data_IF_892202301881
#
_entry.id   IF_892202301881
#
_cell.length_a   1.000
_cell.length_b   1.000
_cell.length_c   1.000
_cell.angle_alpha   90.00
_cell.angle_beta   90.00
_cell.angle_gamma   90.00
#
_symmetry.space_group_name_H-M   'P 1'
#
loop_
_entity.id
_entity.type
_entity.pdbx_description
1 polymer ?
#
# COMPACT_ATOMS: atom_id res chain seq x y z
N UNK A 1 12.65 -44.28 5.83
CA UNK A 1 13.12 -44.32 4.79
C UNK A 1 13.42 -42.61 4.46
N UNK A 2 14.65 -41.56 4.44
CA UNK A 2 14.57 -40.35 4.52
C UNK A 2 15.06 -40.12 3.00
N UNK A 3 13.86 -38.98 2.12
CA UNK A 3 14.26 -39.56 0.37
C UNK A 3 13.89 -37.97 0.20
N UNK A 4 14.17 -37.83 -1.50
CA UNK A 4 13.65 -36.68 -1.82
C UNK A 4 12.95 -36.61 -3.24
N UNK A 5 11.89 -36.25 -3.39
CA UNK A 5 11.18 -36.64 -4.58
C UNK A 5 11.47 -35.74 -5.80
N UNK A 6 12.15 -36.35 -6.90
CA UNK A 6 12.86 -35.91 -8.04
C UNK A 6 11.44 -35.57 -8.75
N UNK A 7 10.32 -36.69 -8.87
CA UNK A 7 9.30 -36.80 -9.71
C UNK A 7 8.09 -37.31 -8.69
N UNK A 8 6.64 -36.10 -9.52
CA UNK A 8 5.22 -36.91 -8.51
C UNK A 8 4.75 -37.16 -9.76
N UNK A 9 4.16 -38.36 -10.17
CA UNK A 9 2.78 -37.96 -10.99
C UNK A 9 1.96 -38.71 -10.93
N UNK A 10 0.47 -38.77 -10.87
CA UNK A 10 -0.82 -39.35 -11.20
C UNK A 10 -0.65 -39.91 -12.50
N UNK A 11 -0.98 -41.11 -12.30
CA UNK A 11 -1.89 -41.63 -13.39
C UNK A 11 -3.14 -41.93 -13.49
N UNK A 12 -3.76 -41.81 -15.26
CA UNK A 12 -5.18 -41.98 -15.17
C UNK A 12 -5.76 -42.90 -14.47
N UNK A 13 -4.73 -43.96 -14.31
CA UNK A 13 -5.94 -45.33 -13.12
C UNK A 13 -5.64 -45.05 -11.74
N UNK A 14 -5.28 -43.53 -11.05
CA UNK A 14 -5.29 -42.97 -9.60
C UNK A 14 -3.90 -43.84 -8.97
N UNK A 15 -3.14 -44.14 -9.92
CA UNK A 15 -1.88 -44.95 -8.99
C UNK A 15 -0.55 -43.53 -9.67
N UNK A 16 -0.02 -43.41 -7.90
CA UNK A 16 0.75 -42.81 -8.18
C UNK A 16 2.90 -43.11 -8.91
N UNK A 17 3.24 -42.57 -9.63
CA UNK A 17 4.63 -42.85 -9.97
C UNK A 17 5.40 -41.51 -9.43
N UNK A 18 6.37 -41.90 -8.79
CA UNK A 18 7.48 -40.59 -8.15
C UNK A 18 8.84 -41.67 -7.94
N UNK A 19 9.57 -40.68 -8.43
CA UNK A 19 11.18 -40.77 -8.71
C UNK A 19 11.67 -40.24 -7.38
N UNK A 20 12.35 -41.36 -6.45
CA UNK A 20 13.23 -41.12 -4.79
C UNK A 20 14.41 -40.84 -5.00
N UNK A 21 14.99 -39.45 -4.57
CA UNK A 21 16.44 -39.55 -4.86
C UNK A 21 17.06 -39.48 -3.30
N UNK A 22 18.49 -39.68 -3.00
CA UNK A 22 19.13 -39.29 -1.78
C UNK A 22 20.24 -37.99 -2.61
N UNK A 23 20.66 -37.52 -2.05
CA UNK A 23 21.42 -36.45 -2.24
C UNK A 23 22.65 -36.33 -1.22
N UNK A 24 23.62 -35.73 -1.34
CA UNK A 24 24.75 -35.30 -0.80
C UNK A 24 24.53 -34.08 -0.30
N UNK A 25 25.42 -33.13 0.63
CA UNK A 25 25.64 -32.00 0.62
C UNK A 25 25.97 -31.13 -0.61
N UNK A 26 26.27 -31.53 -1.37
CA UNK A 26 27.27 -31.28 -2.66
C UNK A 26 25.87 -31.38 -3.71
N UNK A 27 24.47 -31.70 -3.78
CA UNK A 27 23.27 -31.56 -4.16
C UNK A 27 23.93 -32.84 -5.64
N UNK A 28 24.71 -33.60 -4.80
CA UNK A 28 25.22 -35.07 -6.21
C UNK A 28 24.41 -35.81 -5.82
N UNK A 29 23.74 -36.36 -6.24
CA UNK A 29 22.45 -37.85 -6.76
C UNK A 29 23.54 -39.04 -6.49
N UNK A 30 23.20 -39.79 -4.98
CA UNK A 30 23.91 -40.52 -4.75
C UNK A 30 23.07 -42.06 -4.85
N UNK A 31 21.64 -41.80 -4.66
CA UNK A 31 20.78 -42.94 -4.80
C UNK A 31 19.63 -42.40 -5.42
N UNK A 32 19.22 -43.32 -6.67
CA UNK A 32 17.75 -43.13 -6.91
C UNK A 32 17.25 -44.38 -7.15
N UNK A 33 15.86 -44.47 -6.89
CA UNK A 33 14.73 -45.27 -6.74
C UNK A 33 13.35 -45.11 -7.52
N UNK A 34 12.85 -46.04 -8.51
CA UNK A 34 11.42 -45.21 -8.63
C UNK A 34 10.59 -45.89 -7.43
N UNK A 35 9.71 -45.26 -7.56
CA UNK A 35 8.75 -45.33 -5.90
C UNK A 35 6.74 -45.74 -6.79
N UNK A 36 6.11 -46.49 -6.22
CA UNK A 36 4.98 -46.33 -6.18
C UNK A 36 4.31 -45.99 -5.24
N UNK A 37 3.04 -45.31 -5.26
CA UNK A 37 1.85 -45.43 -4.82
C UNK A 37 0.35 -45.62 -4.97
N UNK A 38 0.19 -46.94 -4.72
CA UNK A 38 -1.32 -47.53 -5.27
C UNK A 38 -2.35 -46.71 -4.88
N UNK A 39 -3.48 -46.50 -5.95
CA UNK A 39 -4.33 -46.28 -6.44
C UNK A 39 -5.48 -46.46 -4.87
N UNK A 40 -5.47 -47.72 -4.30
CA UNK A 40 -6.09 -48.00 -3.10
C UNK A 40 -5.38 -47.35 -2.01
N UNK A 41 -4.61 -47.25 -1.90
CA UNK A 41 -3.72 -46.43 -0.29
C UNK A 41 -3.93 -44.70 -0.52
N UNK A 42 -3.99 -44.01 -1.83
CA UNK A 42 -3.71 -42.77 -2.04
C UNK A 42 -4.10 -41.88 -1.22
N UNK A 43 -5.14 -42.28 -0.74
CA UNK A 43 -6.51 -41.44 -0.02
C UNK A 43 -5.75 -41.60 1.16
N UNK A 44 -5.38 -42.45 1.94
CA UNK A 44 -5.44 -43.06 3.05
C UNK A 44 -4.34 -42.43 3.36
N UNK A 45 -3.05 -42.63 2.72
CA UNK A 45 -1.30 -42.04 2.96
C UNK A 45 -1.59 -40.54 2.42
N UNK A 46 -2.00 -39.81 1.58
CA UNK A 46 -1.90 -38.16 0.67
C UNK A 46 -2.90 -37.92 2.60
N UNK A 47 -4.06 -38.17 2.77
CA UNK A 47 -5.35 -37.25 2.91
C UNK A 47 -4.28 -36.49 4.75
N UNK A 48 -3.68 -37.58 5.48
CA UNK A 48 -2.90 -36.67 6.56
C UNK A 48 -1.97 -35.88 5.95
N UNK A 49 -0.91 -36.13 5.14
CA UNK A 49 -0.23 -34.95 4.53
C UNK A 49 -0.86 -34.38 3.78
N UNK A 50 -1.76 -34.14 3.20
CA UNK A 50 -2.68 -33.06 2.65
C UNK A 50 -2.83 -31.92 3.83
N UNK A 51 -3.75 -33.11 4.72
CA UNK A 51 -3.89 -32.18 6.13
C UNK A 51 -3.19 -31.17 6.48
N UNK A 52 -2.20 -31.56 6.63
CA UNK A 52 -1.07 -30.51 7.55
C UNK A 52 -0.17 -29.75 6.54
N UNK A 53 0.30 -30.39 5.70
CA UNK A 53 0.76 -29.32 4.68
C UNK A 53 -0.04 -28.79 3.86
N UNK A 54 -0.95 -28.64 3.50
CA UNK A 54 -1.82 -28.26 2.74
C UNK A 54 -1.71 -29.12 1.28
N UNK A 55 -1.12 -29.60 0.67
CA UNK A 55 -0.80 -29.86 -0.75
C UNK A 55 -0.45 -31.48 -0.57
N UNK A 56 -0.32 -32.11 -1.75
CA UNK A 56 0.46 -33.46 -2.08
C UNK A 56 1.80 -33.02 -2.18
N UNK A 57 2.47 -34.73 -2.24
CA UNK A 57 4.18 -34.15 -2.19
C UNK A 57 4.29 -33.60 -3.48
N UNK A 58 5.60 -32.84 -3.80
CA UNK A 58 5.87 -32.27 -4.63
C UNK A 58 7.26 -32.52 -4.96
N UNK A 59 8.02 -32.19 -5.80
CA UNK A 59 9.55 -32.47 -6.66
C UNK A 59 9.91 -31.32 -5.67
N UNK A 60 11.71 -32.00 -4.94
CA UNK A 60 12.53 -31.31 -4.13
C UNK A 60 11.99 -31.31 -3.03
N UNK A 61 10.95 -31.59 -2.49
CA UNK A 61 10.40 -32.22 -1.03
C UNK A 61 11.20 -33.05 -0.36
N UNK A 62 11.70 -32.87 0.73
CA UNK A 62 12.46 -34.01 1.51
C UNK A 62 10.65 -34.65 2.40
N UNK A 63 11.12 -36.16 2.16
CA UNK A 63 9.88 -37.21 2.82
C UNK A 63 10.45 -38.10 3.40
N UNK A 64 10.12 -37.85 5.03
CA UNK A 64 10.09 -39.60 5.29
C UNK A 64 9.08 -40.28 5.10
N UNK A 65 9.89 -41.69 4.32
CA UNK A 65 8.45 -42.26 3.98
C UNK A 65 8.71 -43.63 4.79
N UNK A 66 7.63 -44.62 4.46
CA UNK A 66 7.65 -45.75 4.88
C UNK A 66 7.42 -46.68 3.42
N UNK A 67 8.42 -47.52 3.37
CA UNK A 67 7.96 -47.87 1.67
C UNK A 67 8.31 -49.80 2.28
N UNK A 68 8.12 -50.45 1.32
CA UNK A 68 8.45 -51.74 0.85
C UNK A 68 9.26 -52.28 -0.29
N UNK A 69 10.80 -52.66 -0.66
CA UNK A 69 11.40 -52.89 -1.23
C UNK A 69 10.76 -53.97 -2.15
N UNK A 70 10.29 -53.85 -3.63
CA UNK A 70 9.20 -54.47 -4.69
C UNK A 70 10.38 -54.94 -6.03
N UNK A 71 10.75 -56.41 -5.81
CA UNK A 71 11.39 -56.87 -7.72
C UNK A 71 10.14 -57.28 -8.56
N UNK A 72 10.69 -56.48 -9.82
CA UNK A 72 9.66 -57.67 -10.55
C UNK A 72 10.52 -57.79 -11.66
N UNK A 73 10.23 -59.15 -11.90
CA UNK A 73 10.93 -59.95 -13.35
C UNK A 73 11.89 -59.44 -14.65
N UNK A 74 10.45 -58.40 -14.90
CA UNK A 74 10.02 -57.37 -15.93
C UNK A 74 10.53 -56.13 -15.81
N UNK A 75 10.41 -55.16 -14.62
CA UNK A 75 10.20 -54.19 -14.10
C UNK A 75 11.47 -53.90 -13.12
N UNK A 76 12.33 -54.14 -13.26
CA UNK A 76 13.14 -54.28 -12.57
C UNK A 76 12.72 -54.25 -10.61
N UNK A 77 13.99 -53.20 -10.12
CA UNK A 77 13.57 -52.79 -8.45
C UNK A 77 12.81 -51.43 -8.38
N UNK A 78 11.93 -51.57 -7.37
CA UNK A 78 10.99 -49.90 -6.99
C UNK A 78 10.77 -50.25 -5.77
N UNK A 79 10.12 -49.34 -5.71
CA UNK A 79 9.45 -48.98 -3.61
C UNK A 79 7.83 -48.64 -4.03
N UNK A 80 7.24 -49.39 -3.01
CA UNK A 80 5.72 -49.22 -3.06
C UNK A 80 5.90 -48.46 -1.71
N UNK A 81 4.93 -47.37 -1.21
CA UNK A 81 5.04 -46.59 -0.34
C UNK A 81 3.91 -46.53 0.59
N UNK A 82 3.74 -46.81 2.19
CA UNK A 82 2.87 -46.76 2.63
C UNK A 82 2.32 -46.11 3.22
N UNK A 83 3.27 -45.15 3.68
CA UNK A 83 3.24 -43.93 4.81
C UNK A 83 3.80 -42.95 4.54
N UNK A 84 3.82 -41.68 4.70
CA UNK A 84 4.36 -40.30 4.28
C UNK A 84 4.45 -39.62 6.00
N UNK A 85 5.12 -39.51 6.82
CA UNK A 85 5.51 -39.06 7.79
C UNK A 85 5.32 -37.17 7.41
N UNK A 86 4.32 -36.28 7.72
CA UNK A 86 3.96 -34.79 7.44
C UNK A 86 5.17 -33.81 8.46
N UNK A 87 5.31 -34.31 9.70
CA UNK A 87 5.74 -34.09 10.65
C UNK A 87 7.07 -34.01 10.25
N UNK A 88 7.89 -34.63 9.20
CA UNK A 88 9.06 -34.81 9.48
C UNK A 88 9.50 -34.00 8.13
N UNK A 89 8.36 -33.75 7.02
CA UNK A 89 8.78 -32.20 6.07
C UNK A 89 8.32 -30.84 6.66
N UNK A 90 7.56 -30.82 7.64
CA UNK A 90 7.18 -29.57 8.33
C UNK A 90 8.34 -29.60 8.73
N UNK A 91 9.03 -30.51 9.78
CA UNK A 91 10.08 -30.14 10.31
C UNK A 91 11.81 -29.36 9.71
N UNK A 92 11.61 -30.40 8.43
CA UNK A 92 12.63 -30.02 7.56
C UNK A 92 12.54 -28.82 7.22
N UNK A 93 10.93 -28.07 6.45
CA UNK A 93 11.22 -26.73 6.02
C UNK A 93 11.55 -25.94 6.79
N UNK A 94 10.82 -25.87 8.08
CA UNK A 94 11.24 -24.86 9.54
C UNK A 94 13.17 -24.69 9.72
N UNK A 95 13.77 -26.01 9.23
CA UNK A 95 15.30 -26.55 9.61
C UNK A 95 15.54 -25.02 8.44
N UNK A 96 14.98 -25.34 7.43
CA UNK A 96 15.92 -24.72 6.00
C UNK A 96 15.53 -22.93 6.37
N UNK A 97 14.15 -23.01 6.75
CA UNK A 97 14.03 -21.21 7.40
C UNK A 97 14.96 -20.91 8.23
N UNK A 98 15.19 -21.93 9.34
CA UNK A 98 16.17 -21.02 10.45
C UNK A 98 17.58 -21.36 10.18
N UNK A 99 17.88 -21.68 9.01
CA UNK A 99 19.22 -21.93 8.66
C UNK A 99 19.82 -20.49 7.87
N UNK A 100 18.36 -20.42 7.09
CA UNK A 100 18.44 -19.02 6.21
C UNK A 100 18.48 -17.82 7.52
N UNK A 101 17.68 -17.86 8.06
CA UNK A 101 17.80 -16.86 9.55
C UNK A 101 18.96 -16.34 10.18
N UNK A 102 19.65 -17.31 10.35
CA UNK A 102 20.83 -17.54 10.84
C UNK A 102 21.85 -17.13 10.24
N UNK A 103 21.50 -17.28 8.90
CA UNK A 103 22.73 -17.02 7.95
C UNK A 103 22.51 -15.61 7.70
N UNK A 104 21.65 -14.97 7.60
CA UNK A 104 21.37 -13.28 6.99
C UNK A 104 21.49 -12.65 8.39
N UNK A 105 21.14 -13.06 10.01
CA UNK A 105 21.72 -12.38 10.65
C UNK A 105 23.03 -12.20 10.98
N UNK A 106 23.88 -13.52 10.87
CA UNK A 106 25.41 -13.25 10.76
C UNK A 106 26.09 -12.65 10.10
N UNK A 107 25.56 -12.32 8.61
CA UNK A 107 25.94 -11.37 8.21
C UNK A 107 25.33 -9.83 8.43
N UNK A 108 24.36 -10.05 9.65
CA UNK A 108 23.83 -8.53 9.79
C UNK A 108 23.01 -7.49 8.78
N UNK A 109 22.77 -8.40 7.94
CA UNK A 109 21.30 -7.76 7.12
C UNK A 109 19.57 -8.21 7.47
N UNK A 110 19.81 -8.89 8.49
CA UNK A 110 18.32 -9.93 8.70
C UNK A 110 17.12 -8.60 8.70
N UNK A 111 17.43 -7.34 8.86
CA UNK A 111 16.36 -6.37 9.49
C UNK A 111 16.74 -5.25 8.59
N UNK A 112 18.01 -5.52 7.77
CA UNK A 112 17.69 -4.14 6.84
C UNK A 112 16.88 -3.73 6.09
N UNK A 113 15.98 -4.36 5.41
CA UNK A 113 15.01 -4.35 5.16
C UNK A 113 13.44 -3.41 6.07
N UNK A 114 13.48 -4.49 6.94
CA UNK A 114 12.52 -4.33 7.88
C UNK A 114 12.54 -2.60 8.51
N UNK A 115 13.75 -2.16 8.87
CA UNK A 115 14.51 -1.20 9.19
C UNK A 115 14.18 0.36 8.26
N UNK A 116 13.95 0.05 7.11
CA UNK A 116 13.35 1.20 6.08
C UNK A 116 12.15 2.13 6.58
N UNK A 117 11.81 2.94 6.43
CA UNK A 117 11.20 4.13 6.90
C UNK A 117 10.32 3.70 5.64
N UNK A 118 8.92 3.47 6.01
CA UNK A 118 7.42 3.48 4.95
C UNK A 118 7.71 4.99 4.54
N UNK A 119 7.43 5.53 3.07
CA UNK A 119 7.36 7.15 2.10
C UNK A 119 6.22 7.27 3.28
N UNK A 120 6.19 8.55 3.65
CA UNK A 120 4.60 9.24 3.91
C UNK A 120 3.54 9.17 2.84
N UNK A 121 4.17 9.40 1.68
CA UNK A 121 3.14 9.17 0.36
C UNK A 121 3.33 8.32 -0.94
N UNK A 122 2.34 7.55 -1.08
CA UNK A 122 2.40 6.56 -2.19
C UNK A 122 1.80 6.86 -3.28
N UNK A 123 3.04 7.55 -4.50
CA UNK A 123 2.86 8.12 -5.79
C UNK A 123 3.52 6.87 -6.86
N UNK A 124 4.53 6.25 -6.59
CA UNK A 124 4.61 5.18 -7.70
C UNK A 124 4.85 3.85 -6.42
N UNK A 125 4.32 2.45 -6.87
CA UNK A 125 4.76 1.57 -6.56
C UNK A 125 5.60 0.14 -7.59
N UNK A 126 6.18 -0.61 -7.39
CA UNK A 126 6.26 -1.53 -8.12
C UNK A 126 5.81 -2.87 -7.63
N UNK A 127 5.47 -3.27 -8.39
CA UNK A 127 4.47 -4.56 -7.93
C UNK A 127 4.91 -5.90 -8.70
N UNK A 128 5.48 -6.89 -7.97
CA UNK A 128 6.36 -8.16 -8.70
C UNK A 128 5.16 -9.29 -8.25
N UNK A 129 4.35 -9.59 -9.60
CA UNK A 129 3.54 -10.87 -9.04
C UNK A 129 3.03 -12.01 -10.51
N UNK A 130 2.84 -13.26 -10.45
CA UNK A 130 2.20 -13.34 -12.02
C UNK A 130 0.74 -13.09 -11.99
N UNK A 131 1.27 -13.40 -13.96
CA UNK A 131 0.48 -12.60 -14.61
C UNK A 131 -1.24 -13.24 -14.62
N UNK A 132 -1.25 -14.46 -14.23
CA UNK A 132 -2.37 -15.25 -13.98
C UNK A 132 -2.55 -15.37 -12.64
N UNK A 133 -2.29 -14.74 -11.68
CA UNK A 133 -2.16 -15.10 -10.26
C UNK A 133 -3.91 -14.11 -9.62
N UNK A 134 -4.89 -14.98 -9.18
CA UNK A 134 -5.78 -14.89 -8.90
C UNK A 134 -5.75 -13.53 -7.60
N UNK A 135 -4.75 -13.66 -7.14
CA UNK A 135 -4.86 -12.61 -5.75
C UNK A 135 -4.31 -11.02 -6.95
N UNK A 136 -3.67 -11.65 -7.96
CA UNK A 136 -3.15 -10.26 -8.42
C UNK A 136 -4.46 -9.23 -8.87
N UNK A 137 -5.37 -10.03 -9.48
CA UNK A 137 -6.61 -9.29 -9.41
C UNK A 137 -7.51 -8.40 -8.45
N UNK A 138 -7.52 -9.40 -7.16
CA UNK A 138 -8.07 -8.50 -6.01
C UNK A 138 -7.31 -7.22 -6.01
N UNK A 139 -6.21 -7.63 -5.80
CA UNK A 139 -4.85 -6.44 -5.42
C UNK A 139 -5.50 -5.37 -6.60
N UNK A 140 -5.76 -5.46 -8.30
CA UNK A 140 -6.08 -4.71 -9.39
C UNK A 140 -7.09 -3.99 -8.89
N UNK A 141 -7.86 -4.70 -8.23
CA UNK A 141 -9.62 -3.87 -7.93
C UNK A 141 -9.36 -2.27 -7.19
N UNK A 142 -8.33 -2.53 -6.38
CA UNK A 142 -8.02 -1.48 -5.68
C UNK A 142 -7.05 -0.08 -6.25
N UNK A 143 -6.18 -0.67 -6.70
CA UNK A 143 -4.98 -0.33 -7.37
C UNK A 143 -5.20 0.22 -8.72
N UNK A 144 -6.09 -0.43 -9.34
CA UNK A 144 -6.37 0.72 -10.38
C UNK A 144 -7.12 1.54 -10.40
N UNK A 145 -8.51 1.94 -8.97
CA UNK A 145 -8.76 3.07 -8.83
C UNK A 145 -8.15 4.25 -8.02
N UNK A 146 -6.86 3.57 -7.59
CA UNK A 146 -6.00 4.42 -7.42
C UNK A 146 -5.36 5.57 -8.52
N UNK A 147 -5.03 4.61 -9.78
CA UNK A 147 -4.37 4.86 -10.70
C UNK A 147 -5.55 5.26 -11.53
N UNK A 148 -6.29 5.38 -11.46
CA UNK A 148 -7.82 6.17 -12.39
C UNK A 148 -8.06 7.56 -11.49
N UNK A 149 -7.89 7.84 -10.11
CA UNK A 149 -7.78 9.04 -9.38
C UNK A 149 -6.53 9.54 -9.59
N UNK A 150 -5.09 9.17 -10.17
CA UNK A 150 -3.96 9.57 -10.48
C UNK A 150 -3.09 10.01 -8.91
N UNK A 151 -3.62 9.11 -8.03
CA UNK A 151 -3.53 8.92 -6.60
C UNK A 151 -1.94 8.16 -6.36
N UNK A 152 -1.70 7.08 -7.12
CA UNK A 152 -0.89 6.49 -7.10
C UNK A 152 -0.61 5.35 -8.52
N UNK A 153 0.92 5.75 -8.84
CA UNK A 153 0.82 4.77 -9.93
C UNK A 153 1.24 3.29 -9.68
N UNK A 154 0.91 2.03 -10.18
CA UNK A 154 1.25 0.76 -10.19
C UNK A 154 2.15 0.22 -11.47
N UNK A 155 3.65 0.03 -11.27
CA UNK A 155 3.97 -0.56 -12.66
C UNK A 155 4.15 -2.17 -12.27
N UNK A 156 3.79 -3.18 -13.03
CA UNK A 156 3.42 -4.59 -12.96
C UNK A 156 4.56 -5.11 -13.21
N UNK A 157 5.25 -5.83 -12.44
CA UNK A 157 7.02 -6.71 -12.89
C UNK A 157 6.44 -8.00 -12.52
N UNK A 158 6.14 -8.99 -13.76
CA UNK A 158 5.69 -10.15 -13.78
C UNK A 158 6.82 -11.58 -13.58
N UNK A 159 6.60 -12.12 -12.75
CA UNK A 159 8.03 -13.63 -12.26
C UNK A 159 6.73 -14.76 -11.97
N UNK A 160 7.57 -15.47 -11.95
CA UNK A 160 7.08 -17.19 -12.01
C UNK A 160 7.07 -17.04 -10.87
N UNK A 161 5.75 -17.57 -9.59
CA UNK A 161 5.50 -17.36 -8.58
C UNK A 161 5.04 -18.96 -7.74
N UNK A 162 5.55 -19.98 -8.66
CA UNK A 162 5.62 -21.07 -8.44
C UNK A 162 6.84 -22.06 -8.84
N UNK A 163 7.20 -23.04 -7.94
CA UNK A 163 8.21 -23.54 -8.22
C UNK A 163 9.92 -22.89 -8.04
N UNK A 164 10.65 -24.17 -8.63
CA UNK A 164 11.95 -23.41 -8.60
C UNK A 164 13.05 -22.48 -8.47
N UNK A 165 12.20 -22.13 -9.79
CA UNK A 165 12.67 -20.61 -10.54
C UNK A 165 11.96 -19.40 -9.75
N UNK A 166 11.11 -19.35 -8.70
CA UNK A 166 10.50 -18.17 -8.06
C UNK A 166 11.76 -17.27 -7.62
N UNK A 167 12.87 -17.93 -6.91
CA UNK A 167 13.51 -16.77 -6.23
C UNK A 167 14.27 -16.05 -7.34
N UNK A 168 15.16 -16.94 -9.04
CA UNK A 168 15.77 -16.42 -9.50
C UNK A 168 14.80 -15.22 -10.29
N UNK A 169 13.35 -15.71 -10.79
CA UNK A 169 12.75 -14.65 -11.32
C UNK A 169 12.34 -13.72 -10.34
N UNK A 170 11.92 -13.77 -9.25
CA UNK A 170 11.74 -12.41 -8.60
C UNK A 170 13.06 -11.62 -8.40
N UNK A 171 14.44 -12.28 -8.38
CA UNK A 171 15.84 -11.41 -7.62
C UNK A 171 15.47 -10.51 -9.44
N UNK A 172 15.68 -11.08 -10.37
CA UNK A 172 15.63 -10.56 -11.88
C UNK A 172 14.34 -9.62 -11.96
N UNK A 173 13.03 -9.58 -11.78
CA UNK A 173 12.33 -8.13 -11.45
C UNK A 173 12.78 -7.07 -10.36
N UNK A 174 13.23 -7.67 -9.27
CA UNK A 174 13.91 -6.92 -8.14
C UNK A 174 14.93 -5.98 -9.08
N UNK A 175 16.16 -6.57 -9.99
CA UNK A 175 17.14 -5.88 -10.56
C UNK A 175 16.56 -5.11 -11.01
N UNK A 176 15.89 -5.19 -12.40
CA UNK A 176 14.75 -4.07 -13.23
C UNK A 176 13.96 -3.17 -12.57
N UNK A 177 13.75 -3.27 -11.08
CA UNK A 177 13.00 -1.90 -10.53
C UNK A 177 14.18 -0.99 -9.69
N UNK A 178 15.46 -2.10 -9.39
CA UNK A 178 16.46 -0.59 -8.97
C UNK A 178 16.97 -0.34 -10.33
N UNK A 179 17.22 -0.84 -11.45
CA UNK A 179 17.59 -0.11 -12.72
C UNK A 179 16.62 1.06 -12.86
N UNK A 180 15.30 0.94 -12.98
CA UNK A 180 14.60 2.00 -13.44
C UNK A 180 14.94 3.62 -13.18
N UNK A 181 14.73 4.31 -14.84
CA UNK A 181 15.27 5.46 -14.79
C UNK A 181 14.68 6.66 -13.51
N UNK A 182 13.03 6.07 -13.07
CA UNK A 182 12.12 6.57 -12.06
C UNK A 182 12.29 6.06 -10.78
N UNK A 183 12.54 6.68 -10.11
CA UNK A 183 12.50 6.12 -8.67
C UNK A 183 10.67 5.67 -8.04
N UNK A 184 11.00 4.42 -7.17
CA UNK A 184 9.80 3.77 -6.66
C UNK A 184 9.52 4.22 -5.12
N UNK A 185 8.44 4.36 -4.59
CA UNK A 185 8.53 4.22 -3.19
C UNK A 185 8.48 3.14 -2.70
N UNK A 186 7.94 2.14 -3.10
CA UNK A 186 7.59 0.70 -2.25
C UNK A 186 8.17 -0.37 -3.53
N UNK A 187 8.20 -1.44 -3.21
CA UNK A 187 7.93 -2.67 -3.75
C UNK A 187 7.07 -3.65 -3.18
N UNK A 188 6.22 -3.96 -4.01
CA UNK A 188 4.74 -4.94 -3.54
C UNK A 188 5.19 -6.43 -4.16
N UNK A 189 5.19 -7.49 -3.16
CA UNK A 189 5.57 -9.04 -4.17
C UNK A 189 3.93 -10.05 -3.34
N UNK A 190 3.43 -9.95 -4.36
CA UNK A 190 2.24 -10.41 -4.12
C UNK A 190 1.95 -11.95 -5.02
N UNK A 191 1.46 -12.65 -3.86
CA UNK A 191 0.91 -14.05 -4.83
C UNK A 191 -0.84 -14.23 -4.04
N UNK A 192 -0.99 -15.25 -5.56
CA UNK A 192 -2.29 -15.57 -4.73
C UNK A 192 -2.39 -16.46 -3.97
N UNK A 193 -3.72 -17.12 -3.44
CA UNK A 193 -3.23 -18.82 -2.89
C UNK A 193 -3.40 -20.07 -3.41
N UNK A 194 -2.75 -20.73 -2.63
CA UNK A 194 -1.90 -21.69 -3.35
C UNK A 194 -1.53 -22.59 -2.27
N UNK A 195 -1.03 -24.00 -2.06
CA UNK A 195 -0.53 -24.95 -1.34
C UNK A 195 0.87 -24.68 -0.65
N UNK A 196 0.77 -24.83 0.86
CA UNK A 196 1.78 -24.70 1.73
C UNK A 196 2.87 -24.45 0.24
N UNK A 197 3.06 -26.31 0.40
CA UNK A 197 4.69 -26.54 -0.58
C UNK A 197 4.67 -25.54 -1.21
N UNK A 198 4.11 -24.93 -2.54
CA UNK A 198 4.17 -24.02 -3.05
C UNK A 198 5.20 -22.54 -3.09
N UNK A 199 5.13 -22.72 -1.53
CA UNK A 199 5.70 -21.42 -0.41
C UNK A 199 7.10 -21.52 -0.89
N UNK A 200 7.84 -22.99 -0.33
CA UNK A 200 9.30 -23.13 -0.35
C UNK A 200 9.94 -22.34 -1.29
N UNK A 201 9.79 -22.37 -2.66
CA UNK A 201 10.36 -21.33 -3.49
C UNK A 201 10.67 -20.10 -3.35
N UNK A 202 9.68 -20.02 -1.96
CA UNK A 202 10.16 -17.95 -1.38
C UNK A 202 11.20 -18.29 -0.40
N UNK A 203 11.49 -19.58 0.09
CA UNK A 203 12.69 -19.65 1.16
C UNK A 203 13.62 -20.04 0.49
N UNK A 204 14.22 -18.81 -0.08
CA UNK A 204 15.80 -19.03 -0.51
C UNK A 204 17.05 -18.34 -0.09
N UNK A 205 17.80 -18.83 0.24
CA UNK A 205 18.66 -17.52 0.92
C UNK A 205 18.79 -16.62 -0.54
N UNK A 206 19.17 -16.59 -1.73
CA UNK A 206 20.02 -15.73 -2.52
C UNK A 206 18.77 -14.44 -2.54
N UNK A 207 17.51 -15.25 -2.46
CA UNK A 207 16.20 -14.37 -2.70
C UNK A 207 16.03 -13.42 -1.49
N UNK A 208 16.53 -13.75 -0.05
CA UNK A 208 15.92 -12.81 1.27
C UNK A 208 17.48 -12.46 1.24
N UNK A 209 18.39 -12.39 0.42
CA UNK A 209 19.37 -11.94 0.95
C UNK A 209 18.89 -10.31 0.38
N UNK A 210 18.91 -10.86 -1.15
CA UNK A 210 18.35 -9.45 -2.29
C UNK A 210 17.71 -8.59 -1.55
N UNK A 211 16.08 -9.13 -1.07
CA UNK A 211 15.59 -8.51 -0.18
C UNK A 211 16.16 -7.58 0.74
N UNK A 212 16.58 -7.62 2.14
CA UNK A 212 17.26 -7.70 3.01
C UNK A 212 18.62 -6.26 2.88
N UNK A 213 18.76 -6.79 1.36
CA UNK A 213 20.24 -5.47 0.59
C UNK A 213 19.46 -4.78 -0.15
N UNK A 214 17.67 -4.70 -0.45
CA UNK A 214 16.73 -3.54 -1.59
C UNK A 214 17.20 -2.30 -0.35
N UNK A 215 16.97 -1.07 -1.22
CA UNK A 215 17.05 0.25 -0.66
C UNK A 215 15.45 0.43 -0.72
N UNK A 216 14.93 0.19 -1.14
CA UNK A 216 13.13 0.75 -1.06
C UNK A 216 12.40 -0.52 -0.03
N UNK A 217 11.77 0.09 0.30
CA UNK A 217 10.95 -0.82 1.39
C UNK A 217 10.21 -1.82 0.83
N UNK A 218 9.99 -3.05 1.18
CA UNK A 218 9.49 -3.95 0.44
C UNK A 218 8.07 -4.54 1.44
N UNK A 219 7.05 -4.64 0.85
CA UNK A 219 5.71 -5.26 1.59
C UNK A 219 5.23 -6.19 0.32
N UNK A 220 5.40 -7.18 1.19
CA UNK A 220 4.71 -8.89 1.14
C UNK A 220 3.52 -9.16 0.93
N UNK A 221 2.79 -10.03 0.11
CA UNK A 221 1.43 -10.40 0.61
C UNK A 221 0.98 -11.36 0.04
N UNK A 222 1.44 -12.81 0.30
CA UNK A 222 2.11 -13.87 -0.47
C UNK A 222 1.29 -15.18 1.07
N UNK A 223 1.06 -15.36 1.56
CA UNK A 223 0.36 -16.54 2.39
C UNK A 223 -1.16 -15.89 3.39
N UNK A 224 -1.26 -17.10 3.77
CA UNK A 224 -2.60 -16.73 4.84
C UNK A 224 -1.67 -17.20 6.81
N UNK A 225 -2.23 -16.55 7.64
CA UNK A 225 -1.79 -16.56 8.49
C UNK A 225 -0.91 -17.46 9.25
N UNK A 226 -1.39 -18.75 8.69
CA UNK A 226 -0.55 -19.97 9.14
C UNK A 226 0.38 -20.45 8.23
N UNK A 227 1.01 -19.74 6.70
CA UNK A 227 1.60 -19.88 6.24
C UNK A 227 3.19 -18.97 5.85
N UNK A 228 4.27 -19.15 6.85
CA UNK A 228 5.35 -17.96 6.73
C UNK A 228 6.04 -18.33 5.84
N UNK A 229 6.49 -17.35 4.86
CA UNK A 229 7.64 -17.83 4.44
C UNK A 229 8.70 -16.68 5.24
N UNK A 230 10.55 -16.51 4.90
CA UNK A 230 11.89 -15.86 5.34
C UNK A 230 11.01 -14.28 4.94
N UNK A 231 10.43 -14.21 3.55
CA UNK A 231 9.88 -13.19 3.36
C UNK A 231 9.09 -11.98 3.94
N UNK A 232 8.54 -12.92 4.86
CA UNK A 232 7.43 -11.84 5.58
C UNK A 232 8.08 -11.63 7.30
N UNK A 233 9.13 -12.46 7.40
CA UNK A 233 10.27 -11.78 8.48
C UNK A 233 11.02 -10.61 8.00
N UNK A 234 11.24 -10.73 7.26
CA UNK A 234 12.77 -9.74 6.91
C UNK A 234 11.55 -8.91 5.41
N UNK A 235 10.78 -8.75 5.39
CA UNK A 235 10.01 -7.66 4.34
C UNK A 235 9.67 -6.22 5.66
N UNK A 236 9.96 -5.00 4.96
CA UNK A 236 9.34 -4.11 6.04
C UNK A 236 7.93 -4.08 6.29
N UNK A 237 7.37 -4.30 5.57
CA UNK A 237 5.75 -5.59 5.97
C UNK A 237 4.95 -6.39 5.19
N UNK A 238 4.83 -7.30 6.05
CA UNK A 238 3.45 -8.64 5.37
C UNK A 238 2.64 -8.62 6.15
N UNK A 239 1.85 -9.17 4.95
CA UNK A 239 0.20 -9.36 5.12
C UNK A 239 0.10 -10.50 4.82
N UNK A 240 -1.66 -10.29 4.87
CA UNK A 240 -1.74 -12.02 4.86
C UNK A 240 -2.20 -12.08 3.49
N UNK A 241 -2.33 -11.24 2.60
CA UNK A 241 -3.00 -11.53 1.38
C UNK A 241 -2.75 -10.24 0.05
N UNK A 242 -3.17 -10.55 -1.04
CA UNK A 242 -2.67 -9.66 -1.66
C UNK A 242 -3.72 -8.06 -1.43
N UNK A 243 -5.02 -8.09 -1.10
CA UNK A 243 -5.91 -7.34 -0.75
C UNK A 243 -5.75 -6.67 0.43
N UNK A 244 -4.75 -6.90 0.82
CA UNK A 244 -4.77 -6.46 2.78
C UNK A 244 -3.50 -5.02 2.39
N UNK A 245 -2.46 -5.72 1.57
CA UNK A 245 -1.44 -4.84 0.65
C UNK A 245 -2.51 -3.47 0.00
N UNK A 246 -2.98 -3.77 -0.74
CA UNK A 246 -3.93 -2.91 -1.55
C UNK A 246 -4.73 -1.75 -0.78
N UNK A 247 -5.08 -2.50 0.30
CA UNK A 247 -6.33 -1.66 1.53
C UNK A 247 -4.82 -1.01 2.23
N UNK A 248 -4.46 -1.07 2.39
CA UNK A 248 -2.91 -0.38 3.61
C UNK A 248 -2.20 0.85 2.72
N UNK A 249 -2.49 0.57 1.52
CA UNK A 249 -1.76 1.89 0.52
C UNK A 249 -2.96 2.62 0.47
N UNK A 250 -3.99 2.01 -0.22
CA UNK A 250 -5.81 3.27 -0.09
C UNK A 250 -6.03 3.42 0.76
N UNK A 251 -5.58 2.95 2.45
CA UNK A 251 -5.80 3.97 3.90
C UNK A 251 -5.09 4.41 4.23
N UNK A 252 -3.44 4.71 3.67
CA UNK A 252 -2.31 5.30 3.73
C UNK A 252 -2.97 6.72 3.12
N UNK A 253 -2.76 6.53 2.15
CA UNK A 253 -3.31 7.56 0.82
C UNK A 253 -4.50 8.50 1.38
N UNK A 254 -5.39 7.95 1.65
CA UNK A 254 -6.85 8.63 2.28
C UNK A 254 -6.42 8.84 3.67
N UNK A 255 -6.06 8.70 4.60
CA UNK A 255 -5.33 9.16 5.64
C UNK A 255 -4.86 10.25 5.50
N UNK A 256 -3.68 10.58 4.74
CA UNK A 256 -2.95 11.34 4.24
C UNK A 256 -3.76 12.81 3.87
N UNK A 257 -4.70 12.44 2.81
CA UNK A 257 -5.78 13.49 2.70
C UNK A 257 -6.74 13.94 3.03
N UNK A 258 -6.95 13.18 3.84
CA UNK A 258 -8.08 13.35 5.40
C UNK A 258 -6.89 14.60 6.24
N UNK A 259 -5.74 14.17 6.76
CA UNK A 259 -5.00 15.11 7.31
C UNK A 259 -4.63 15.81 6.64
N UNK A 260 -4.69 15.92 5.36
CA UNK A 260 -4.27 18.01 4.90
C UNK A 260 -5.45 18.59 4.63
N UNK A 261 -6.60 17.89 4.37
CA UNK A 261 -7.92 18.83 4.70
C UNK A 261 -8.43 18.99 5.38
N UNK A 262 -8.07 18.29 7.15
CA UNK A 262 -7.98 18.91 8.16
C UNK A 262 -7.11 20.22 8.73
N UNK A 263 -5.91 20.04 8.43
CA UNK A 263 -4.76 20.82 8.51
C UNK A 263 -5.28 22.26 7.86
N UNK A 264 -5.60 22.23 6.37
CA UNK A 264 -6.17 23.47 5.56
C UNK A 264 -7.17 24.03 6.21
N UNK A 265 -8.24 22.92 6.58
CA UNK A 265 -9.51 24.05 7.16
C UNK A 265 -8.89 24.28 8.44
N UNK A 266 -7.86 23.87 9.18
CA UNK A 266 -7.40 24.68 10.84
C UNK A 266 -6.92 25.84 10.40
N UNK A 267 -5.79 25.54 9.62
CA UNK A 267 -5.47 27.24 8.84
C UNK A 267 -6.06 28.17 8.42
N UNK A 268 -7.21 27.92 8.24
CA UNK A 268 -7.90 28.54 7.70
C UNK A 268 -9.13 29.08 8.68
N UNK A 269 -9.15 28.46 9.79
CA UNK A 269 -10.21 28.99 10.83
C UNK A 269 -9.48 29.72 11.64
N UNK A 270 -8.20 29.00 11.99
CA UNK A 270 -7.20 30.09 12.81
C UNK A 270 -6.67 31.79 11.84
N UNK A 271 -6.80 31.78 10.39
CA UNK A 271 -6.28 32.83 9.83
C UNK A 271 -8.03 33.59 10.18
N UNK A 272 -8.49 33.12 9.97
CA UNK A 272 -10.38 33.68 9.93
C UNK A 272 -10.40 34.31 11.64
N UNK A 273 -9.82 33.96 12.47
CA UNK A 273 -9.80 34.35 13.93
C UNK A 273 -8.66 35.43 14.01
N UNK A 274 -7.81 34.66 13.56
CA UNK A 274 -6.74 36.14 13.57
C UNK A 274 -7.06 37.67 13.05
N UNK A 275 -7.80 37.45 12.25
CA UNK A 275 -8.20 38.47 11.04
C UNK A 275 -9.46 39.40 11.95
N UNK A 276 -10.61 38.36 12.64
CA UNK A 276 -11.38 39.06 13.42
C UNK A 276 -11.19 39.81 14.69
N UNK A 277 -10.13 39.10 14.83
CA UNK A 277 -9.33 39.78 16.90
C UNK A 277 -8.71 40.80 16.30
N UNK A 278 -7.69 41.16 15.18
CA UNK A 278 -7.20 42.25 14.62
C UNK A 278 -8.32 43.09 14.55
N UNK A 279 -8.78 43.02 13.86
CA UNK A 279 -9.99 43.91 13.20
C UNK A 279 -10.33 44.78 14.43
N UNK A 280 -10.57 43.82 15.74
CA UNK A 280 -11.84 44.20 16.54
C UNK A 280 -10.56 45.30 17.35
N UNK A 281 -9.32 44.39 17.65
CA UNK A 281 -8.36 45.09 17.96
C UNK A 281 -7.79 47.10 17.48
N UNK A 282 -7.87 46.53 16.38
CA UNK A 282 -7.79 47.96 15.22
C UNK A 282 -9.28 49.08 15.75
N UNK A 283 -9.86 48.49 15.49
CA UNK A 283 -11.12 49.03 15.83
C UNK A 283 -11.40 49.66 17.42
N UNK A 284 -11.18 49.02 18.30
CA UNK A 284 -10.70 49.55 20.04
C UNK A 284 -9.74 50.88 20.26
N UNK A 285 -8.46 50.14 19.46
CA UNK A 285 -7.60 51.23 19.43
C UNK A 285 -7.77 52.79 19.10
N UNK A 286 -8.61 52.42 17.79
CA UNK A 286 -8.90 53.50 16.74
C UNK A 286 -10.30 54.73 17.81
N UNK A 287 -11.23 53.40 18.48
CA UNK A 287 -12.13 54.34 19.53
C UNK A 287 -11.35 54.91 20.23
N UNK A 288 -10.46 54.35 21.13
CA UNK A 288 -9.66 54.66 21.93
C UNK A 288 -8.92 56.01 21.93
N UNK A 289 -8.39 56.18 20.78
CA UNK A 289 -7.59 57.30 20.36
C UNK A 289 -8.58 58.52 20.32
N UNK A 290 -9.69 58.04 19.80
CA UNK A 290 -10.99 59.35 19.38
C UNK A 290 -11.29 59.91 20.59
N UNK A 291 -11.60 59.09 21.63
CA UNK A 291 -12.25 59.07 22.80
C UNK A 291 -10.97 60.23 24.04
N UNK A 292 -9.67 59.50 24.02
CA UNK A 292 -8.75 60.50 24.62
C UNK A 292 -8.33 61.59 23.85
N UNK A 293 -8.94 61.60 22.46
CA UNK A 293 -8.38 63.11 21.66
C UNK A 293 -9.17 64.08 22.40
N UNK A 294 -10.67 63.82 21.84
CA UNK A 294 -12.00 64.61 22.85
C UNK A 294 -12.07 64.96 23.57
N UNK A 295 -11.65 64.31 24.92
CA UNK A 295 -11.10 64.40 26.06
C UNK A 295 -10.08 65.23 26.58
N UNK A 296 -9.09 65.19 26.00
CA UNK A 296 -7.62 65.96 25.83
C UNK A 296 -8.05 67.41 25.15
N UNK A 297 -8.93 67.31 23.98
CA UNK A 297 -9.34 68.86 23.38
C UNK A 297 -10.67 69.24 24.02
N UNK A 298 -11.42 68.64 25.30
CA UNK A 298 -12.67 69.12 25.81
C UNK A 298 -11.78 69.92 27.07
N UNK A 299 -10.92 69.21 28.03
CA UNK A 299 -10.08 69.30 29.25
C UNK A 299 -9.40 70.83 28.51
N UNK A 300 -8.53 70.86 27.82
CA UNK A 300 -8.00 71.76 26.71
C UNK A 300 -8.76 73.15 26.66
N UNK A 301 -9.46 72.76 26.13
CA UNK A 301 -10.67 73.60 26.24
C UNK A 301 -11.95 74.43 26.98
N UNK A 302 -11.59 73.54 28.08
CA UNK A 302 -11.89 74.12 29.62
C UNK A 302 -11.05 74.99 30.22
N UNK A 303 -9.81 74.16 30.03
CA UNK A 303 -8.75 74.96 30.78
C UNK A 303 -8.52 76.50 29.93
N UNK A 304 -8.40 76.85 28.61
CA UNK A 304 -8.11 77.80 28.15
C UNK A 304 -9.50 78.78 28.38
N UNK A 305 -10.85 78.08 28.21
CA UNK A 305 -11.95 78.89 28.97
C UNK A 305 -11.81 79.60 30.26
N UNK A 306 -10.99 78.85 31.46
CA UNK A 306 -10.52 79.11 33.03
C UNK A 306 -9.96 80.41 32.57
N UNK A 307 -8.69 79.95 32.00
CA UNK A 307 -7.87 81.17 31.67
C UNK A 307 -8.61 82.34 31.20
N UNK A 308 -9.13 81.85 30.22
CA UNK A 308 -9.66 83.13 29.30
C UNK A 308 -10.32 84.08 30.23
N UNK A 309 -11.10 83.67 31.51
CA UNK A 309 -11.84 84.30 32.35
C UNK A 309 -10.78 84.70 33.34
N UNK A 310 -9.85 84.29 33.58
CA UNK A 310 -8.51 84.69 34.46
C UNK A 310 -7.74 86.10 33.43
N UNK A 311 -7.98 86.15 32.35
CA UNK A 311 -7.45 87.03 31.36
C UNK A 311 -7.53 88.50 31.49
N UNK A 312 -7.75 88.94 32.88
CA UNK A 312 -6.84 90.56 32.77
C UNK A 312 -5.49 90.68 32.95
N UNK A 313 -4.75 89.51 33.36
CA UNK A 313 -3.27 89.93 34.00
C UNK A 313 -2.19 89.26 33.35
N UNK A 314 -2.27 88.05 32.90
CA UNK A 314 -0.91 87.30 32.38
C UNK A 314 -1.32 86.82 31.06
N UNK A 315 -1.78 87.33 30.29
CA UNK A 315 -2.30 86.73 28.94
C UNK A 315 -1.32 85.94 27.80
N UNK A 316 -0.19 86.76 27.46
CA UNK A 316 0.03 86.13 26.32
C UNK A 316 1.11 85.21 26.28
N UNK A 317 1.99 85.08 27.37
CA UNK A 317 3.06 83.46 27.35
C UNK A 317 2.34 82.23 28.09
N UNK A 318 1.38 82.18 28.29
CA UNK A 318 0.37 81.20 28.57
C UNK A 318 -0.24 80.87 27.19
N UNK A 319 -1.01 81.77 26.66
CA UNK A 319 -1.46 81.52 25.15
C UNK A 319 -0.17 80.19 24.56
N UNK A 320 1.00 81.44 24.05
CA UNK A 320 1.81 80.67 23.23
C UNK A 320 1.99 79.12 23.70
N UNK A 321 2.49 79.25 25.12
CA UNK A 321 3.03 77.71 25.89
C UNK A 321 1.91 76.67 25.76
N UNK A 322 0.39 77.03 25.57
CA UNK A 322 -0.20 76.20 25.17
C UNK A 322 -0.82 75.72 23.16
N UNK A 323 -0.28 77.67 22.77
CA UNK A 323 -0.80 76.61 21.34
C UNK A 323 0.53 75.86 21.24
N UNK A 324 1.83 75.98 21.59
CA UNK A 324 2.91 74.82 20.90
C UNK A 324 2.52 73.34 22.12
N UNK A 325 1.82 73.10 23.34
CA UNK A 325 1.49 72.13 23.81
C UNK A 325 0.70 71.16 23.10
N UNK A 326 -0.50 72.06 21.97
CA UNK A 326 -1.32 71.51 20.89
C UNK A 326 -0.69 71.14 20.01
N UNK A 327 0.14 71.57 19.60
CA UNK A 327 1.41 71.54 18.25
C UNK A 327 1.91 70.38 18.19
N UNK A 328 2.68 70.12 19.67
CA UNK A 328 3.78 69.00 19.81
C UNK A 328 2.58 67.52 19.94
N UNK A 329 1.22 67.14 20.43
CA UNK A 329 0.37 66.54 20.59
C UNK A 329 0.17 66.34 19.33
N UNK A 330 -0.22 67.47 18.56
CA UNK A 330 -0.81 67.18 17.15
C UNK A 330 0.23 66.53 16.04
N UNK A 331 1.43 66.33 16.21
CA UNK A 331 2.90 66.00 15.89
C UNK A 331 2.71 64.94 16.25
N UNK A 332 2.48 64.19 17.39
CA UNK A 332 2.57 62.65 18.21
C UNK A 332 1.37 62.14 17.61
N UNK A 333 -0.22 62.67 17.38
CA UNK A 333 -1.14 62.14 16.42
C UNK A 333 -0.64 61.63 15.46
N UNK A 334 -0.10 62.67 14.67
CA UNK A 334 0.38 62.20 13.02
C UNK A 334 1.19 61.52 13.25
N UNK A 335 2.32 61.22 13.68
CA UNK A 335 3.32 60.03 13.51
C UNK A 335 2.44 58.46 14.41
N UNK A 336 1.47 58.53 14.93
CA UNK A 336 0.94 57.50 15.79
C UNK A 336 0.09 56.78 14.49
N UNK A 337 -0.80 57.92 13.73
CA UNK A 337 -1.51 57.62 12.95
C UNK A 337 -0.20 56.88 11.78
N UNK A 338 0.59 57.77 11.14
CA UNK A 338 1.10 57.06 10.06
C UNK A 338 1.73 55.82 10.58
N UNK A 339 2.14 55.38 11.56
CA UNK A 339 2.73 53.99 12.03
C UNK A 339 1.49 53.37 12.13
N UNK A 340 0.24 53.32 12.55
CA UNK A 340 -1.06 52.68 12.48
C UNK A 340 -1.60 52.37 10.97
N UNK A 341 -1.02 53.10 10.05
CA UNK A 341 -1.32 53.26 8.52
C UNK A 341 -0.15 51.58 7.34
N UNK A 342 1.01 51.85 8.29
CA UNK A 342 2.19 51.12 8.36
C UNK A 342 1.56 49.89 8.48
N UNK A 343 1.29 49.34 9.86
CA UNK A 343 0.76 48.05 10.30
C UNK A 343 -0.25 47.71 9.74
N UNK A 344 -1.60 48.54 9.33
CA UNK A 344 -2.62 48.66 8.07
C UNK A 344 -2.15 47.75 6.57
N UNK A 345 -1.26 48.29 6.23
CA UNK A 345 -0.48 47.96 5.11
C UNK A 345 0.71 46.70 5.13
N UNK A 346 1.45 46.57 5.87
CA UNK A 346 1.79 45.34 6.14
C UNK A 346 0.45 43.66 6.83
N UNK A 347 -0.40 44.23 7.56
CA UNK A 347 -1.08 43.08 7.73
C UNK A 347 -2.31 42.96 6.61
N UNK A 348 -2.25 43.63 5.45
CA UNK A 348 -2.44 43.77 4.09
C UNK A 348 -1.69 42.34 3.36
N UNK A 349 -1.12 42.57 3.26
CA UNK A 349 -0.12 42.25 2.51
C UNK A 349 0.40 40.64 3.26
N UNK A 350 0.38 40.73 4.46
CA UNK A 350 0.18 39.26 5.06
C UNK A 350 -0.92 38.39 5.23
N UNK A 351 -1.74 38.74 5.08
CA UNK A 351 -2.94 38.56 4.58
C UNK A 351 -3.70 38.03 3.42
N UNK A 352 -3.05 38.75 2.28
CA UNK A 352 -3.18 38.32 1.21
C UNK A 352 -2.34 37.27 0.77
N UNK A 353 -1.03 36.88 1.64
CA UNK A 353 -0.53 36.41 1.14
C UNK A 353 -0.87 34.79 1.77
N UNK A 354 -1.09 34.34 3.28
CA UNK A 354 -1.92 33.64 3.85
C UNK A 354 -3.10 32.97 3.05
N UNK A 355 -4.27 34.02 2.49
CA UNK A 355 -5.14 33.89 1.14
C UNK A 355 -4.75 33.00 0.16
N UNK A 356 -3.99 33.44 -0.27
CA UNK A 356 -3.53 32.70 -1.24
C UNK A 356 -2.54 31.50 -1.27
N UNK A 357 -1.68 31.44 -0.25
CA UNK A 357 -1.28 29.86 0.05
C UNK A 357 -2.55 29.12 0.44
N UNK A 358 -3.83 29.54 1.30
CA UNK A 358 -4.33 29.03 1.62
C UNK A 358 -5.41 27.96 0.57
N UNK A 359 -5.53 29.07 -0.38
CA UNK A 359 -6.74 29.03 -1.57
C UNK A 359 -5.64 28.07 -2.80
N UNK A 360 -4.12 27.55 -2.54
CA UNK A 360 -3.87 27.11 -3.73
C UNK A 360 -3.74 25.99 -3.25
N UNK A 361 -3.71 25.77 -1.68
CA UNK A 361 -3.70 24.25 -0.82
C UNK A 361 -5.45 23.82 -1.27
N UNK A 362 -6.59 24.59 -0.72
CA UNK A 362 -7.62 24.39 -0.74
C UNK A 362 -8.12 23.51 -2.26
N UNK A 363 -7.05 23.91 -3.04
CA UNK A 363 -7.50 23.78 -4.47
C UNK A 363 -7.03 22.25 -5.09
N UNK A 364 -5.66 22.33 -4.41
CA UNK A 364 -5.15 20.94 -4.57
C UNK A 364 -5.85 19.90 -3.86
N UNK A 365 -6.38 20.17 -2.32
CA UNK A 365 -7.25 19.29 -2.36
C UNK A 365 -8.97 18.56 -2.66
N UNK A 366 -9.26 19.92 -3.23
CA UNK A 366 -10.84 19.90 -3.81
C UNK A 366 -10.52 19.50 -5.43
N UNK A 367 -9.12 19.41 -5.98
CA UNK A 367 -8.96 18.73 -6.96
C UNK A 367 -8.52 16.98 -6.96
N UNK A 368 -7.84 16.62 -5.96
CA UNK A 368 -7.72 15.67 -5.39
C UNK A 368 -9.17 14.86 -5.01
N UNK A 369 -10.11 15.37 -4.61
CA UNK A 369 -11.46 14.92 -4.04
C UNK A 369 -12.34 14.57 -5.37
N UNK A 370 -12.19 15.63 -6.18
CA UNK A 370 -13.13 15.64 -6.89
C UNK A 370 -12.82 14.05 -8.24
N UNK A 371 -11.21 14.13 -8.16
CA UNK A 371 -10.47 12.87 -8.85
C UNK A 371 -10.72 11.37 -8.40
N UNK A 372 -11.28 11.23 -6.82
CA UNK A 372 -11.67 10.00 -6.62
C UNK A 372 -13.29 10.42 -6.72
N UNK A 373 -14.04 11.53 -6.46
CA UNK A 373 -15.47 10.91 -7.06
C UNK A 373 -15.82 11.32 -8.52
N UNK A 374 -15.00 11.15 -9.48
CA UNK A 374 -15.35 10.77 -10.76
C UNK A 374 -14.89 9.29 -10.85
N UNK A 375 -14.08 9.18 -10.10
CA UNK A 375 -13.82 7.46 -10.13
C UNK A 375 -14.78 6.76 -9.67
N UNK A 376 -15.36 6.78 -8.23
CA UNK A 376 -15.95 6.03 -8.11
C UNK A 376 -17.50 5.92 -9.19
N UNK A 377 -17.75 7.23 -9.49
CA UNK A 377 -18.78 7.25 -10.62
C UNK A 377 -18.60 6.40 -12.51
N UNK A 378 -17.28 6.40 -12.18
CA UNK A 378 -16.53 5.33 -13.70
C UNK A 378 -17.24 4.05 -13.23
N UNK A 379 -17.79 3.62 -12.30
CA UNK A 379 -17.46 1.89 -11.78
C UNK A 379 -19.41 1.08 -12.39
N UNK A 380 -19.57 1.47 -13.65
CA UNK A 380 -20.33 0.76 -14.16
C UNK A 380 -19.87 -0.53 -15.27
N UNK A 381 -21.30 -1.57 -15.42
CA UNK A 381 -21.23 -2.61 -16.00
C UNK A 381 -20.39 -2.21 -17.66
N UNK A 382 -21.52 -1.46 -18.16
CA UNK A 382 -20.67 -0.21 -19.60
C UNK A 382 -19.34 0.00 -19.82
N UNK A 383 -19.02 0.42 -18.71
CA UNK A 383 -17.36 0.72 -19.36
C UNK A 383 -16.20 0.03 -18.80
N UNK A 384 -16.54 -1.13 -18.10
CA UNK A 384 -15.96 -2.37 -18.14
C UNK A 384 -15.99 -3.04 -19.36
N UNK A 385 -16.97 -2.73 -19.74
CA UNK A 385 -17.24 -3.75 -21.37
C UNK A 385 -16.66 -2.80 -23.01
N UNK A 386 -16.73 -1.05 -21.96
CA UNK A 386 -15.49 -0.65 -23.48
C UNK A 386 -14.02 -0.67 -23.25
N UNK A 387 -13.84 -1.52 -22.39
CA UNK A 387 -11.62 -1.49 -21.68
C UNK A 387 -11.46 -2.86 -22.25
N UNK A 388 -12.46 -3.19 -23.26
CA UNK A 388 -12.43 -5.04 -23.98
C UNK A 388 -12.63 -6.11 -22.92
N UNK A 389 -13.34 -5.66 -21.72
CA UNK A 389 -13.43 -7.65 -20.96
C UNK A 389 -15.00 -7.49 -21.34
N UNK A 390 -15.30 -8.70 -21.19
CA UNK A 390 -16.64 -9.21 -21.33
C UNK A 390 -17.29 -9.85 -20.45
N UNK A 391 -18.37 -10.58 -19.65
CA UNK A 391 -18.93 -11.08 -19.01
C UNK A 391 -19.70 -12.07 -19.69
N UNK A 392 -20.08 -13.16 -19.14
CA UNK A 392 -20.91 -13.97 -18.97
C UNK A 392 -21.92 -14.29 -18.40
N UNK A 393 -23.40 -14.57 -19.35
CA UNK A 393 -24.49 -14.55 -18.52
C UNK A 393 -25.11 -16.11 -18.75
N UNK A 394 -26.22 -16.16 -18.28
CA UNK A 394 -27.31 -17.37 -18.69
C UNK A 394 -28.25 -16.75 -18.18
N UNK A 395 -29.52 -16.36 -19.16
CA UNK A 395 -30.37 -15.73 -18.94
C UNK A 395 -30.50 -13.85 -17.87
N UNK A 396 -30.48 -14.28 -16.64
CA UNK A 396 -30.36 -12.74 -16.07
C UNK A 396 -28.97 -13.24 -15.20
N UNK A 397 -28.76 -14.37 -15.00
CA UNK A 397 -27.58 -14.69 -13.90
C UNK A 397 -25.87 -14.24 -14.72
N UNK A 398 -25.49 -13.45 -13.89
CA UNK A 398 -23.72 -14.03 -14.19
C UNK A 398 -22.92 -14.99 -13.97
N UNK A 399 -22.30 -15.46 -15.00
CA UNK A 399 -21.23 -16.68 -14.66
C UNK A 399 -19.80 -15.99 -14.15
N UNK A 400 -19.54 -16.40 -13.14
CA UNK A 400 -18.02 -16.03 -12.37
C UNK A 400 -17.48 -16.90 -12.06
N UNK A 401 -17.31 -18.55 -12.82
CA UNK A 401 -16.46 -19.44 -12.61
C UNK A 401 -16.38 -20.85 -13.78
N UNK A 402 -15.74 -21.11 -14.18
CA UNK A 402 -15.81 -22.21 -14.68
C UNK A 402 -16.61 -23.24 -14.44
N UNK A 403 -16.61 -23.63 -13.44
CA UNK A 403 -17.75 -24.35 -12.70
C UNK A 403 -19.57 -24.23 -12.52
N UNK A 404 -19.66 -22.81 -12.94
CA UNK A 404 -21.08 -22.66 -13.02
C UNK A 404 -21.09 -22.65 -14.52
N UNK A 405 -19.99 -21.77 -15.31
CA UNK A 405 -20.29 -22.16 -16.82
C UNK A 405 -20.43 -23.20 -17.71
N UNK A 406 -19.86 -24.87 -16.86
CA UNK A 406 -19.91 -26.01 -16.92
C UNK A 406 -21.65 -26.63 -16.74
N UNK A 407 -22.14 -25.65 -16.62
CA UNK A 407 -23.69 -26.24 -16.14
C UNK A 407 -24.35 -26.00 -17.00
N UNK A 408 -24.40 -25.36 -18.41
CA UNK A 408 -25.18 -24.40 -19.00
C UNK A 408 -25.05 -24.96 -20.33
N UNK A 409 -25.62 -25.44 -21.11
CA UNK A 409 -25.66 -25.81 -22.76
C UNK A 409 -25.20 -24.31 -23.26
N UNK A 410 -25.74 -23.69 -22.89
CA UNK A 410 -25.90 -22.37 -23.70
C UNK A 410 -25.26 -21.18 -23.03
N UNK A 411 -24.11 -20.14 -23.64
CA UNK A 411 -23.64 -19.07 -22.41
C UNK A 411 -23.99 -17.78 -23.35
N UNK A 412 -24.15 -16.79 -22.68
CA UNK A 412 -24.34 -15.33 -23.67
C UNK A 412 -22.88 -14.84 -23.30
N UNK A 413 -21.81 -14.15 -24.04
CA UNK A 413 -20.88 -13.41 -23.96
C UNK A 413 -20.65 -12.23 -23.62
N UNK A 414 -21.47 -10.93 -23.24
CA UNK A 414 -21.49 -9.77 -23.17
C UNK A 414 -20.40 -8.67 -23.54
N UNK A 415 -20.21 -8.26 -24.80
CA UNK A 415 -19.17 -7.69 -25.24
C UNK A 415 -19.84 -6.03 -25.61
N UNK A 416 -19.06 -4.91 -25.34
CA UNK A 416 -19.47 -3.51 -25.63
C UNK A 416 -20.46 -3.42 -27.29
N UNK A 417 -20.07 -4.20 -27.56
CA UNK A 417 -21.28 -4.01 -29.30
C UNK A 417 -22.07 -5.01 -29.74
N UNK A 418 -22.00 -6.08 -28.39
CA UNK A 418 -23.36 -7.12 -28.89
C UNK A 418 -23.12 -8.16 -27.98
N UNK A 419 -23.82 -8.99 -28.11
CA UNK A 419 -24.09 -11.09 -27.10
C UNK A 419 -23.11 -11.72 -28.28
N UNK A 420 -22.40 -12.17 -27.97
CA UNK A 420 -22.07 -13.60 -28.62
C UNK A 420 -22.61 -15.22 -27.88
N UNK A 421 -23.34 -15.58 -28.27
CA UNK A 421 -23.86 -16.79 -27.86
C UNK A 421 -23.29 -18.01 -28.12
N UNK A 422 -22.93 -18.40 -27.66
CA UNK A 422 -21.80 -19.93 -27.60
C UNK A 422 -22.68 -21.36 -26.74
N UNK A 423 -22.64 -22.00 -27.41
CA UNK A 423 -23.09 -23.65 -26.90
C UNK A 423 -21.81 -24.32 -26.22
N UNK A 424 -22.00 -24.49 -25.44
CA UNK A 424 -20.89 -25.33 -24.17
C UNK A 424 -21.16 -26.93 -24.66
N UNK A 425 -20.19 -26.83 -25.64
CA UNK A 425 -19.72 -28.46 -26.08
C UNK A 425 -19.33 -29.27 -24.60
N UNK A 426 -19.67 -29.41 -23.57
CA UNK A 426 -19.22 -30.52 -22.72
C UNK A 426 -19.28 -32.00 -22.89
N UNK A 427 -18.51 -32.45 -23.70
CA UNK A 427 -18.29 -34.04 -23.57
C UNK A 427 -18.31 -34.28 -22.29
N UNK A 428 -19.09 -35.27 -21.57
CA UNK A 428 -19.19 -35.62 -20.61
C UNK A 428 -17.88 -36.48 -19.56
N UNK A 429 -17.10 -36.88 -21.46
CA UNK A 429 -16.20 -38.15 -20.95
C UNK A 429 -14.49 -37.20 -21.14
N UNK A 430 -14.47 -36.08 -20.04
CA UNK A 430 -12.67 -36.09 -20.03
C UNK A 430 -13.03 -35.44 -18.28
#
# INVERSE_FOLDING_TARGET
MICEVSEWRQNQNGHIYTELIEQDDGHVIIAKSNATLWSRQVHHVLAPFIQATGAPPCADMKLLVQVSAHFHSRYGFSLNIHAIDPHFTLGALEAKLNEIRLTLQSEQIFDNNRMLTIPCEFTRIAVISSQTAAGLGDFRQEADRLAQAKLCRFDYFYATMQGHSVAESICAQLDKIHQHSEPYDAVIIIRGGGAKTDLAGFNELELARKLCQSTLPIFVGIGHERDHTILDEIAQRSFDTPSKVSHYILQTIFHNALTAYQHAKAVLQFTQKVYNFTQNDIHNTRHNIQQSTINVINTQAHQLQKYRQNISHHSKQAIQKQIHLINSHKQQLQTTHYTLNQYQLKLRKDFQFILQTSKETANTTQFSSESLMQFILGLGPEKTLQRGFSYIKHGDQYITSYKQASGYNTLNIHFKDGILSTTNNHNPED
#
